data_IF_282811836291
#
_entry.id   IF_282811836291
#
_cell.length_a   1.000
_cell.length_b   1.000
_cell.length_c   1.000
_cell.angle_alpha   90.00
_cell.angle_beta   90.00
_cell.angle_gamma   90.00
#
_symmetry.space_group_name_H-M   'P 1'
#
loop_
_entity.id
_entity.type
_entity.pdbx_description
1 polymer ?
#
# COMPACT_ATOMS: atom_id res chain seq x y z
N UNK A 1 6.92 -17.10 -17.29
CA UNK A 1 6.26 -18.43 -17.18
C UNK A 1 5.19 -17.83 -16.26
N UNK A 2 4.35 -18.60 -16.81
CA UNK A 2 2.72 -17.79 -16.29
C UNK A 2 2.15 -18.67 -15.37
N UNK A 3 2.13 -18.63 -13.91
CA UNK A 3 1.54 -19.33 -12.71
C UNK A 3 0.33 -18.84 -12.79
N UNK A 4 -0.55 -20.12 -13.24
CA UNK A 4 -2.17 -20.04 -13.06
C UNK A 4 -1.94 -19.99 -11.74
N UNK A 5 -2.81 -18.87 -11.35
CA UNK A 5 -3.63 -18.45 -10.15
C UNK A 5 -4.88 -19.80 -10.25
N UNK A 6 -4.75 -21.12 -9.38
CA UNK A 6 -6.13 -21.63 -9.21
C UNK A 6 -6.18 -21.75 -7.85
N UNK A 7 -7.78 -21.97 -7.26
CA UNK A 7 -7.89 -22.26 -5.69
C UNK A 7 -7.18 -23.13 -5.61
N UNK A 8 -6.33 -24.23 -5.84
CA UNK A 8 -5.58 -24.72 -5.28
C UNK A 8 -4.13 -23.85 -4.49
N UNK A 9 -3.96 -22.82 -5.49
CA UNK A 9 -2.66 -22.07 -5.46
C UNK A 9 -2.90 -21.21 -4.27
N UNK A 10 -4.21 -20.67 -4.33
CA UNK A 10 -4.77 -19.65 -3.41
C UNK A 10 -4.97 -20.90 -1.43
N UNK A 11 -5.20 -21.63 -2.09
CA UNK A 11 -5.35 -22.56 -0.19
C UNK A 11 -3.74 -22.56 0.01
N UNK A 12 -3.10 -23.23 -0.92
CA UNK A 12 -1.48 -23.24 -0.11
C UNK A 12 -1.28 -22.35 0.32
N UNK A 13 -1.38 -20.77 -0.20
CA UNK A 13 -1.32 -19.51 -0.38
C UNK A 13 -1.41 -19.28 1.23
N UNK A 14 -2.95 -19.21 1.81
CA UNK A 14 -3.63 -19.08 2.63
C UNK A 14 -2.83 -19.62 3.71
N UNK A 15 -2.87 -20.85 3.08
CA UNK A 15 -2.07 -22.13 4.57
C UNK A 15 -0.56 -21.28 5.00
N UNK A 16 0.39 -21.02 4.11
CA UNK A 16 1.65 -20.64 4.53
C UNK A 16 1.38 -19.14 5.06
N UNK A 17 0.70 -18.48 4.67
CA UNK A 17 0.45 -17.24 5.37
C UNK A 17 0.24 -17.24 6.85
N UNK A 18 -0.51 -18.44 6.99
CA UNK A 18 -1.21 -18.71 8.14
C UNK A 18 -0.42 -19.20 9.28
N UNK A 19 0.90 -20.03 8.71
CA UNK A 19 1.77 -20.60 9.22
C UNK A 19 2.83 -19.39 9.71
N UNK A 20 2.83 -18.27 8.99
CA UNK A 20 3.86 -17.25 9.17
C UNK A 20 5.08 -17.82 8.13
N UNK A 21 4.49 -18.18 7.36
CA UNK A 21 6.12 -19.18 6.67
C UNK A 21 6.36 -18.05 5.47
N UNK A 22 6.77 -17.02 5.61
CA UNK A 22 7.57 -15.97 4.99
C UNK A 22 8.45 -16.31 3.50
N UNK A 23 8.78 -17.41 3.93
CA UNK A 23 9.97 -17.89 2.72
C UNK A 23 8.93 -18.32 1.68
N UNK A 24 8.39 -19.54 1.99
CA UNK A 24 7.43 -20.13 1.19
C UNK A 24 6.53 -19.60 0.52
N UNK A 25 5.97 -17.68 1.22
CA UNK A 25 4.80 -16.88 0.62
C UNK A 25 5.98 -16.41 -0.64
N UNK A 26 6.72 -15.90 -0.47
CA UNK A 26 7.97 -15.32 -1.29
C UNK A 26 8.34 -16.00 -2.30
N UNK A 27 8.47 -17.19 -2.09
CA UNK A 27 8.84 -18.09 -3.37
C UNK A 27 7.17 -18.46 -4.18
N UNK A 28 6.18 -18.40 -3.97
CA UNK A 28 4.81 -18.84 -4.30
C UNK A 28 4.45 -17.14 -5.00
N UNK A 29 5.24 -16.50 -4.70
CA UNK A 29 4.75 -15.13 -5.33
C UNK A 29 5.77 -13.99 -6.33
N UNK A 30 7.03 -14.88 -6.20
CA UNK A 30 8.15 -14.52 -6.94
C UNK A 30 7.83 -14.48 -8.67
N UNK A 31 7.74 -13.79 -9.12
CA UNK A 31 7.70 -13.61 -10.38
C UNK A 31 6.36 -13.15 -10.90
N UNK A 32 5.20 -12.94 -9.93
CA UNK A 32 4.21 -12.38 -9.97
C UNK A 32 4.05 -11.30 -10.60
N UNK A 33 3.09 -10.51 -11.56
CA UNK A 33 2.66 -9.25 -11.61
C UNK A 33 2.26 -8.67 -9.95
N UNK A 34 2.73 -7.11 -9.82
CA UNK A 34 1.70 -6.78 -8.38
C UNK A 34 0.48 -6.79 -8.97
N UNK A 35 -0.33 -6.45 -10.53
CA UNK A 35 -1.30 -6.63 -10.60
C UNK A 35 -2.09 -8.06 -10.16
N UNK A 36 -1.63 -8.87 -10.67
CA UNK A 36 -1.78 -10.35 -10.74
C UNK A 36 -1.88 -10.60 -9.03
N UNK A 37 -0.84 -10.04 -8.33
CA UNK A 37 -1.15 -10.34 -6.55
C UNK A 37 -2.01 -9.48 -6.26
N UNK A 38 -2.27 -7.96 -6.73
CA UNK A 38 -4.02 -7.56 -6.05
C UNK A 38 -4.68 -8.27 -6.32
N UNK A 39 -4.80 -8.91 -7.70
CA UNK A 39 -6.13 -9.75 -7.58
C UNK A 39 -6.17 -10.72 -6.90
N UNK A 40 -5.17 -11.54 -6.30
CA UNK A 40 -4.86 -12.52 -5.45
C UNK A 40 -5.71 -11.93 -4.29
N UNK A 41 -5.86 -10.86 -3.68
CA UNK A 41 -5.61 -9.73 -2.43
C UNK A 41 -7.42 -10.24 -2.37
N UNK A 42 -8.51 -10.43 -3.12
CA UNK A 42 -9.31 -10.61 -2.98
C UNK A 42 -9.94 -11.77 -2.19
N UNK A 43 -8.99 -12.65 -2.42
CA UNK A 43 -9.41 -13.93 -1.91
C UNK A 43 -8.82 -14.02 -0.21
N UNK A 44 -8.16 -12.90 -0.18
CA UNK A 44 -7.52 -13.15 1.43
C UNK A 44 -8.32 -12.16 2.19
N UNK A 45 -7.59 -12.68 3.67
CA UNK A 45 -8.22 -11.59 4.77
C UNK A 45 -7.45 -10.55 5.01
N UNK A 46 -8.19 -9.46 5.47
CA UNK A 46 -7.24 -7.85 4.89
C UNK A 46 -6.06 -8.36 6.15
N UNK A 47 -5.43 -9.67 7.47
CA UNK A 47 -5.09 -9.93 8.16
C UNK A 47 -3.68 -10.31 7.04
N UNK A 48 -4.20 -11.27 6.29
CA UNK A 48 -3.30 -11.47 5.23
C UNK A 48 -3.29 -10.79 4.44
N UNK A 49 -3.75 -10.09 3.62
CA UNK A 49 -2.84 -8.79 3.07
C UNK A 49 -1.68 -8.14 3.15
N UNK A 50 -2.25 -7.79 4.80
CA UNK A 50 -1.23 -6.99 5.62
C UNK A 50 0.07 -7.87 5.82
N UNK A 51 0.32 -8.67 5.71
CA UNK A 51 1.26 -9.58 5.95
C UNK A 51 2.09 -10.03 4.65
N UNK A 52 1.50 -10.10 3.85
CA UNK A 52 1.63 -10.05 2.31
C UNK A 52 2.57 -8.68 2.16
N UNK A 53 2.15 -7.73 2.04
CA UNK A 53 2.60 -6.06 2.05
C UNK A 53 4.17 -6.05 2.72
N UNK A 54 3.64 -6.68 3.72
CA UNK A 54 4.74 -6.20 5.03
C UNK A 54 6.20 -7.04 4.69
N UNK A 55 5.60 -8.31 4.22
CA UNK A 55 7.04 -9.39 3.41
C UNK A 55 7.52 -8.84 2.46
N UNK A 56 6.83 -8.55 1.59
CA UNK A 56 7.48 -8.16 0.00
C UNK A 56 8.39 -7.04 0.12
N UNK A 57 9.13 -6.66 -0.81
CA UNK A 57 9.93 -5.93 -1.03
C UNK A 57 9.12 -4.29 -1.17
N UNK A 58 9.82 -3.57 -0.56
CA UNK A 58 8.93 -2.04 -0.47
C UNK A 58 8.58 -1.36 -1.61
N UNK A 59 9.52 -1.25 -2.79
CA UNK A 59 8.33 -1.33 -3.57
C UNK A 59 7.68 -1.97 -4.80
N UNK A 60 7.52 -3.19 -4.90
CA UNK A 60 6.61 -4.27 -4.95
C UNK A 60 5.04 -4.08 -3.95
N UNK A 61 5.61 -3.63 -2.96
CA UNK A 61 4.52 -3.10 -1.99
C UNK A 61 3.63 -1.99 -2.30
N UNK A 62 4.08 -1.47 -3.07
CA UNK A 62 3.67 -0.33 -3.17
C UNK A 62 2.85 -0.15 -4.67
N UNK A 63 3.58 -0.70 -5.47
CA UNK A 63 2.87 -1.11 -6.50
C UNK A 63 1.54 -2.35 -6.30
N UNK A 64 1.61 -2.72 -5.48
CA UNK A 64 0.40 -3.76 -5.16
C UNK A 64 -0.47 -2.55 -4.21
N UNK A 65 -0.31 -1.72 -3.37
CA UNK A 65 -1.65 -1.17 -2.81
C UNK A 65 -1.83 -0.34 -4.22
N UNK A 66 -0.97 0.20 -5.23
CA UNK A 66 -1.65 1.35 -6.08
C UNK A 66 -2.67 0.25 -7.57
N UNK A 67 -2.52 -0.45 -7.46
CA UNK A 67 -3.35 -1.25 -7.85
C UNK A 67 -4.39 -2.08 -6.95
N UNK A 68 -4.63 -1.82 -6.10
CA UNK A 68 -6.04 -2.54 -5.46
C UNK A 68 -6.97 -1.19 -5.42
N UNK A 69 -8.43 -1.73 -5.01
CA UNK A 69 -9.26 -0.52 -5.05
C UNK A 69 -9.19 0.62 -3.82
N UNK A 70 -9.58 1.61 -3.61
CA UNK A 70 -9.53 2.75 -2.66
C UNK A 70 -9.86 2.12 -1.23
N UNK A 71 -10.98 1.48 -1.03
CA UNK A 71 -11.50 0.67 0.24
C UNK A 71 -10.65 -0.49 0.57
N UNK A 72 -9.88 -1.79 -0.37
CA UNK A 72 -9.39 -2.11 -0.11
C UNK A 72 -7.83 -1.90 0.58
N UNK A 73 -7.50 -0.58 -0.18
CA UNK A 73 -5.94 0.02 0.38
C UNK A 73 -6.23 0.88 1.55
N UNK A 74 -7.34 1.23 1.89
CA UNK A 74 -7.57 1.63 3.10
C UNK A 74 -7.18 0.80 4.96
N UNK A 75 -8.17 0.12 4.40
CA UNK A 75 -8.23 -1.04 5.57
C UNK A 75 -6.46 -1.84 5.38
N UNK A 76 -6.16 -1.89 4.58
CA UNK A 76 -4.47 -2.65 4.93
C UNK A 76 -3.67 -1.41 5.70
N UNK A 77 -3.63 -0.21 5.35
CA UNK A 77 -2.85 0.92 5.56
C UNK A 77 -3.01 0.85 7.01
N UNK A 78 -4.77 0.95 7.01
CA UNK A 78 -5.21 1.10 8.96
C UNK A 78 -4.34 0.42 9.78
N UNK A 79 -3.90 -1.34 9.67
CA UNK A 79 -3.36 -2.00 10.06
C UNK A 79 -1.90 -1.21 10.47
N UNK A 80 -1.04 -0.29 9.11
CA UNK A 80 0.30 -0.08 9.81
C UNK A 80 0.35 1.47 10.15
N UNK A 81 1.34 1.66 10.67
CA UNK A 81 1.69 2.84 11.80
C UNK A 81 1.78 3.70 10.84
N UNK A 82 2.33 4.96 11.46
CA UNK A 82 2.52 6.48 10.23
C UNK A 82 3.67 6.55 9.79
N UNK A 83 4.83 5.89 11.17
CA UNK A 83 5.94 5.49 10.51
C UNK A 83 6.41 4.41 9.27
N UNK A 84 5.36 3.16 9.11
CA UNK A 84 5.52 2.08 8.38
C UNK A 84 5.12 3.19 7.12
N UNK A 85 3.98 3.20 7.17
CA UNK A 85 3.46 3.79 5.83
C UNK A 85 4.41 4.76 5.24
N UNK A 86 4.78 5.83 5.82
CA UNK A 86 5.62 6.95 5.68
C UNK A 86 7.47 6.18 4.66
N UNK A 87 7.56 5.05 5.59
CA UNK A 87 9.18 4.66 4.98
C UNK A 87 8.82 3.30 3.91
N UNK A 88 7.79 2.48 4.43
CA UNK A 88 7.49 1.77 3.53
C UNK A 88 6.68 1.40 1.88
N UNK A 89 6.08 2.88 2.05
CA UNK A 89 4.84 3.02 1.22
C UNK A 89 5.32 4.04 0.96
N UNK A 90 5.19 5.08 1.10
CA UNK A 90 5.49 6.46 0.65
C UNK A 90 6.71 7.03 -0.09
N UNK A 91 7.37 6.53 0.43
CA UNK A 91 9.12 6.81 0.74
C UNK A 91 9.07 5.66 -0.95
N UNK A 92 8.44 5.16 -1.41
CA UNK A 92 8.50 4.14 -2.54
C UNK A 92 8.00 5.05 -4.23
N UNK A 93 7.08 5.75 -3.48
CA UNK A 93 6.07 6.32 -4.78
C UNK A 93 6.49 7.80 -5.30
N UNK A 94 6.04 8.05 -6.58
CA UNK A 94 5.75 9.44 -6.75
C UNK A 94 5.32 10.15 -6.50
N UNK A 95 5.39 11.10 -6.38
CA UNK A 95 4.99 12.35 -5.44
C UNK A 95 3.82 12.32 -5.75
N UNK A 96 3.04 12.32 -7.07
CA UNK A 96 1.60 12.46 -7.05
C UNK A 96 0.64 11.21 -6.58
N UNK A 97 1.24 10.26 -7.00
CA UNK A 97 0.81 9.06 -6.30
C UNK A 97 0.91 9.13 -4.37
N UNK A 98 2.00 9.31 -4.07
CA UNK A 98 1.89 9.61 -2.09
C UNK A 98 0.64 10.47 -1.82
N UNK A 99 0.50 11.54 -2.81
CA UNK A 99 -0.24 12.67 -2.18
C UNK A 99 -2.03 11.84 -1.94
N UNK A 100 -1.92 10.80 -3.30
CA UNK A 100 -3.24 10.61 -3.59
C UNK A 100 -3.52 9.27 -2.37
N UNK A 101 -2.36 8.61 -2.08
CA UNK A 101 -2.45 7.77 -0.37
C UNK A 101 -2.73 8.44 0.14
N UNK A 102 -2.05 9.27 0.89
CA UNK A 102 -2.11 10.26 1.97
C UNK A 102 -3.68 10.97 2.16
N UNK A 103 -3.96 11.54 1.25
CA UNK A 103 -5.92 11.91 1.01
C UNK A 103 -6.72 11.10 1.13
N UNK A 104 -6.42 9.58 0.86
CA UNK A 104 -7.34 8.70 1.43
C UNK A 104 -7.65 8.36 3.04
N UNK A 105 -5.95 8.53 3.70
CA UNK A 105 -5.95 8.86 5.50
C UNK A 105 -6.81 9.89 5.73
N UNK A 106 -7.28 9.33 7.41
CA UNK A 106 -7.63 10.16 8.50
C UNK A 106 -6.52 11.41 8.63
N UNK A 107 -7.65 12.58 9.44
CA UNK A 107 -6.64 13.91 8.89
C UNK A 107 -5.44 13.33 10.15
N UNK A 108 -5.41 12.82 11.01
CA UNK A 108 -4.63 12.69 12.39
C UNK A 108 -3.39 11.78 11.65
N UNK A 109 -3.89 10.77 10.27
CA UNK A 109 -2.85 9.98 10.33
C UNK A 109 -2.06 10.25 8.97
N UNK A 110 -2.70 10.96 7.98
CA UNK A 110 -2.63 12.07 7.15
C UNK A 110 -0.87 12.74 7.82
N UNK A 111 -1.58 13.55 9.18
CA UNK A 111 -0.28 14.39 9.77
C UNK A 111 1.13 13.86 10.27
N UNK A 112 0.74 12.29 11.12
CA UNK A 112 1.29 11.17 11.45
C UNK A 112 2.20 10.94 10.28
N UNK A 113 1.95 11.00 9.29
CA UNK A 113 2.64 9.80 8.11
C UNK A 113 3.69 11.00 7.68
N UNK A 114 2.94 12.68 7.19
CA UNK A 114 4.00 13.19 6.90
C UNK A 114 4.98 13.82 8.07
N UNK A 115 4.86 13.88 9.08
CA UNK A 115 5.92 14.01 9.89
C UNK A 115 7.16 12.99 10.17
N UNK A 116 6.81 11.80 9.34
CA UNK A 116 7.42 10.54 9.43
C UNK A 116 8.36 10.64 8.42
N UNK A 117 8.27 11.29 7.25
CA UNK A 117 9.06 11.30 5.96
C UNK A 117 10.47 11.28 6.35
N UNK A 118 11.02 11.09 5.91
CA UNK A 118 12.64 11.08 5.77
C UNK A 118 13.40 11.95 5.20
N UNK A 119 12.67 12.32 3.63
CA UNK A 119 13.04 12.83 2.82
C UNK A 119 12.16 14.07 2.89
N UNK A 120 12.94 15.01 3.43
CA UNK A 120 12.32 16.49 3.97
C UNK A 120 11.99 17.25 2.80
N UNK A 121 12.57 17.33 1.28
CA UNK A 121 12.11 18.13 0.21
C UNK A 121 10.74 16.99 -0.52
N UNK A 122 10.78 15.82 -0.56
CA UNK A 122 9.37 14.84 -0.86
C UNK A 122 8.50 15.51 0.17
N UNK A 123 8.62 15.73 1.35
CA UNK A 123 7.46 16.30 2.76
C UNK A 123 7.01 17.41 2.69
N UNK A 124 7.96 18.30 1.88
CA UNK A 124 7.31 19.66 1.39
C UNK A 124 6.86 19.61 0.42
N UNK A 125 7.18 18.99 -0.98
CA UNK A 125 6.40 18.54 -1.82
C UNK A 125 4.53 18.07 -1.69
N UNK A 126 4.87 17.07 -0.98
CA UNK A 126 3.55 16.58 -0.96
C UNK A 126 2.61 17.56 0.56
N UNK A 127 3.08 17.94 1.23
CA UNK A 127 2.64 19.52 2.09
C UNK A 127 1.95 20.28 0.68
N UNK A 128 3.16 20.73 0.28
CA UNK A 128 1.91 21.74 -0.60
C UNK A 128 1.15 21.64 -1.90
N UNK A 129 1.46 19.95 -2.40
CA UNK A 129 -0.03 19.42 -3.16
C UNK A 129 -1.26 19.66 -2.36
N UNK A 130 -1.13 18.80 -1.04
CA UNK A 130 -1.85 19.08 -0.29
C UNK A 130 -3.00 20.30 0.14
N UNK A 131 -2.35 21.05 0.20
CA UNK A 131 -2.47 22.68 0.88
C UNK A 131 -2.80 23.32 -0.81
N UNK A 132 -2.53 22.79 -1.78
CA UNK A 132 -2.85 23.51 -2.71
C UNK A 132 -4.40 23.40 -3.22
N UNK A 133 -4.53 21.94 -3.31
CA UNK A 133 -5.55 21.16 -3.79
C UNK A 133 -6.53 21.94 -3.27
N UNK A 134 -6.22 21.98 -1.54
CA UNK A 134 -7.36 22.31 -0.53
C UNK A 134 -7.87 23.92 -0.66
N UNK A 135 -6.92 24.96 -1.27
CA UNK A 135 -6.80 26.14 -1.77
C UNK A 135 -7.91 26.36 -2.87
N UNK A 136 -7.44 25.42 -4.17
CA UNK A 136 -8.65 25.27 -5.02
C UNK A 136 -9.95 25.03 -4.84
N UNK A 137 -10.05 24.20 -3.92
CA UNK A 137 -11.31 24.00 -3.38
C UNK A 137 -12.32 24.99 -2.73
N UNK A 138 -11.13 25.72 -1.98
CA UNK A 138 -12.27 27.22 -1.37
C UNK A 138 -12.61 27.61 -1.88
N UNK A 139 -11.53 28.19 -3.48
CA UNK A 139 -12.10 28.98 -3.75
C UNK A 139 -12.73 28.54 -4.99
N UNK A 140 -12.79 27.27 -5.61
CA UNK A 140 -14.23 26.99 -6.67
C UNK A 140 -15.44 27.03 -5.89
N UNK A 141 -15.61 26.91 -4.14
CA UNK A 141 -16.78 27.19 -3.47
C UNK A 141 -17.24 28.73 -3.50
N UNK A 142 -16.30 29.65 -3.48
CA UNK A 142 -16.37 31.05 -3.50
C UNK A 142 -17.20 31.37 -4.69
#
# INVERSE_FOLDING_TARGET
MNVEITKDFIGVLVEKINEQNAKAVKEMLDGLHPADIAELFDELSTKEQAFVIDLLENDTSADILLELEEDDRKKILHTFSAKEIANEVINEMDTDDAVDIINELSDRKKNEVIAQIEDKEQAKEIFFLLFCSASQRFWAEA
#
